data_IF_131042947524
#
_entry.id   IF_131042947524
#
_cell.length_a   1.000
_cell.length_b   1.000
_cell.length_c   1.000
_cell.angle_alpha   90.00
_cell.angle_beta   90.00
_cell.angle_gamma   90.00
#
_symmetry.space_group_name_H-M   'P 1'
#
loop_
_entity.id
_entity.type
_entity.pdbx_description
1 polymer ?
#
# COMPACT_ATOMS: atom_id res chain seq x y z
N UNK A 1 -13.41 -0.25 2.94
CA UNK A 1 -11.90 0.75 4.14
C UNK A 1 -11.65 1.92 3.86
N UNK A 2 -11.32 2.48 4.94
CA UNK A 2 -11.18 4.10 4.39
C UNK A 2 -9.93 4.46 5.71
N UNK A 3 -8.60 4.97 5.04
CA UNK A 3 -7.38 5.63 5.56
C UNK A 3 -7.74 6.69 7.04
N UNK A 4 -9.03 7.65 6.32
CA UNK A 4 -9.17 9.20 7.20
C UNK A 4 -10.59 9.11 6.65
N UNK A 5 -11.11 10.13 7.26
CA UNK A 5 -12.14 10.71 7.18
C UNK A 5 -12.69 12.01 8.01
N UNK A 6 -13.38 12.77 7.65
CA UNK A 6 -14.00 14.32 8.71
C UNK A 6 -14.11 13.83 9.76
N UNK A 7 -14.08 12.85 10.37
CA UNK A 7 -15.13 12.45 11.76
C UNK A 7 -13.24 11.84 12.83
N UNK A 8 -12.27 11.98 11.66
CA UNK A 8 -10.73 10.80 12.33
C UNK A 8 -9.66 12.02 12.19
N UNK A 9 -8.80 11.95 12.84
CA UNK A 9 -7.29 12.37 12.60
C UNK A 9 -7.05 12.29 11.17
N UNK A 10 -6.00 13.10 10.56
CA UNK A 10 -5.06 13.09 9.29
C UNK A 10 -4.11 11.97 10.12
N UNK A 11 -3.78 11.36 8.84
CA UNK A 11 -2.44 10.66 9.09
C UNK A 11 -1.73 11.10 9.32
N UNK A 12 -0.91 11.96 8.55
CA UNK A 12 0.02 13.34 8.50
C UNK A 12 0.03 13.82 10.03
N UNK A 13 -1.60 14.20 10.75
CA UNK A 13 -1.43 14.99 12.30
C UNK A 13 -0.90 14.69 13.03
N UNK A 14 0.23 15.83 14.22
CA UNK A 14 0.83 15.46 15.44
C UNK A 14 -0.11 14.67 15.97
N UNK A 15 -1.10 14.86 15.95
CA UNK A 15 -2.31 13.47 16.85
C UNK A 15 -1.73 12.32 16.60
N UNK A 16 -1.83 11.77 15.58
CA UNK A 16 -1.41 10.45 15.37
C UNK A 16 -0.36 9.81 14.73
N UNK A 17 0.33 9.75 13.78
CA UNK A 17 1.19 9.50 12.86
C UNK A 17 2.42 10.49 12.98
N UNK A 18 2.26 11.78 12.63
CA UNK A 18 3.19 13.33 12.43
C UNK A 18 3.79 13.02 10.94
N UNK A 19 3.69 11.73 10.14
CA UNK A 19 4.23 12.14 8.61
C UNK A 19 3.44 11.41 8.11
N UNK A 20 2.68 11.17 7.09
CA UNK A 20 1.90 10.92 5.82
C UNK A 20 2.68 10.13 5.42
N UNK A 21 4.03 9.37 4.78
CA UNK A 21 4.67 8.45 4.50
C UNK A 21 4.48 7.19 5.55
N UNK A 22 3.82 7.16 6.95
CA UNK A 22 3.80 6.02 7.46
C UNK A 22 2.68 5.67 6.97
N UNK A 23 1.96 5.90 6.71
CA UNK A 23 0.50 5.61 5.69
C UNK A 23 0.52 4.79 4.82
N UNK A 24 1.37 5.22 4.28
CA UNK A 24 1.33 4.21 2.64
C UNK A 24 1.54 2.83 2.19
N UNK A 25 1.95 2.10 3.75
CA UNK A 25 2.55 0.72 3.86
C UNK A 25 0.29 0.44 4.36
N UNK A 26 -0.18 0.88 5.08
CA UNK A 26 -1.47 0.45 5.17
C UNK A 26 -2.43 0.26 4.14
N UNK A 27 -1.72 1.89 3.38
CA UNK A 27 -2.70 2.75 1.78
C UNK A 27 -2.39 0.82 0.71
N UNK A 28 -1.53 1.05 0.16
CA UNK A 28 -0.77 -0.06 -0.36
C UNK A 28 -2.21 -1.52 0.02
N UNK A 29 -1.51 -2.14 1.54
CA UNK A 29 -2.48 -2.89 1.97
C UNK A 29 -3.63 -2.60 1.47
N UNK A 30 -4.50 -2.13 1.73
CA UNK A 30 -5.88 -2.01 2.05
C UNK A 30 -6.26 -1.86 0.88
N UNK A 31 -5.58 -0.94 0.11
CA UNK A 31 -6.38 -1.04 -1.65
C UNK A 31 -6.28 -1.89 -2.15
N UNK A 32 -4.95 -2.82 -2.44
CA UNK A 32 -5.31 -4.49 -2.65
C UNK A 32 -5.06 -5.37 -2.10
N UNK A 33 -5.52 -5.57 -0.73
CA UNK A 33 -6.33 -6.95 -0.26
C UNK A 33 -7.52 -7.45 -0.85
N UNK A 34 -8.57 -6.61 -0.75
CA UNK A 34 -9.80 -6.47 -1.38
C UNK A 34 -10.42 -6.32 -2.25
N UNK A 35 -11.72 -6.17 -2.60
CA UNK A 35 -12.63 -5.74 -4.11
C UNK A 35 -13.21 -4.91 -4.04
N UNK A 36 -13.73 -4.70 -2.49
CA UNK A 36 -14.28 -3.44 -2.21
C UNK A 36 -13.80 -2.11 -2.23
N UNK A 37 -14.63 -1.06 -2.30
CA UNK A 37 -14.52 0.02 -2.55
C UNK A 37 -13.31 0.77 -2.05
N UNK A 38 -12.70 1.13 -2.14
CA UNK A 38 -11.64 2.15 -1.29
C UNK A 38 -11.64 4.10 -1.39
N UNK A 39 -12.41 3.80 -0.34
CA UNK A 39 -12.06 5.48 -0.32
C UNK A 39 -11.50 6.48 0.24
N UNK A 40 -10.49 7.88 -0.48
CA UNK A 40 -10.02 8.05 -0.06
C UNK A 40 -10.29 9.60 0.21
N UNK A 41 -9.51 10.37 1.42
CA UNK A 41 -10.11 11.65 1.84
C UNK A 41 -9.56 12.98 1.08
N UNK A 42 -10.36 13.34 0.68
CA UNK A 42 -9.18 14.74 0.10
C UNK A 42 -7.99 15.65 0.47
N UNK A 43 -7.02 15.64 0.07
CA UNK A 43 -5.98 15.84 0.19
C UNK A 43 -4.92 14.71 1.15
N UNK A 44 -5.22 13.52 1.51
CA UNK A 44 -4.84 12.79 2.17
C UNK A 44 -3.50 11.57 0.92
N UNK A 45 -4.18 12.18 -0.12
CA UNK A 45 -2.74 12.44 -1.24
C UNK A 45 -1.66 12.16 -1.27
N UNK A 46 -1.87 14.06 -0.65
CA UNK A 46 -0.70 15.24 -0.52
C UNK A 46 -0.33 15.15 1.36
N UNK A 47 -0.18 14.40 1.70
CA UNK A 47 -0.04 14.48 3.11
C UNK A 47 -0.64 15.23 3.92
N UNK A 48 -2.00 15.88 4.02
CA UNK A 48 -2.81 16.91 4.79
C UNK A 48 -2.79 16.32 6.23
N UNK A 49 -2.17 17.27 7.14
CA UNK A 49 -2.23 16.89 8.14
C UNK A 49 -3.42 17.40 9.17
N UNK A 50 -4.27 18.33 8.70
CA UNK A 50 -4.81 19.30 9.39
C UNK A 50 -4.72 19.83 10.55
N UNK A 51 -3.33 20.31 10.47
CA UNK A 51 -2.92 21.05 11.65
C UNK A 51 -3.04 22.82 11.42
N UNK A 52 -3.38 23.13 10.23
CA UNK A 52 -3.25 24.46 9.98
C UNK A 52 -4.95 25.41 10.24
N UNK A 53 -5.51 25.58 9.35
CA UNK A 53 -6.75 26.79 9.16
C UNK A 53 -7.98 26.10 9.10
N UNK A 54 -8.31 24.88 8.48
CA UNK A 54 -9.31 24.36 8.07
C UNK A 54 -10.22 23.84 9.72
N UNK A 55 -11.76 23.95 9.29
CA UNK A 55 -12.17 23.89 10.76
C UNK A 55 -11.84 23.70 12.24
N UNK A 56 -11.40 22.11 12.38
CA UNK A 56 -11.08 22.20 13.99
C UNK A 56 -9.48 22.00 13.97
N UNK A 57 -8.98 22.16 12.35
CA UNK A 57 -7.70 22.04 12.53
C UNK A 57 -6.87 22.90 13.53
N UNK A 58 -5.51 22.14 13.26
CA UNK A 58 -5.13 23.39 14.58
C UNK A 58 -5.09 22.37 15.85
N UNK A 59 -6.61 22.06 16.37
CA UNK A 59 -6.65 21.67 17.85
C UNK A 59 -6.63 19.82 18.19
N UNK A 60 -6.96 19.59 16.90
CA UNK A 60 -7.57 17.91 17.16
C UNK A 60 -6.63 17.25 15.41
N UNK A 61 -6.02 17.52 14.88
CA UNK A 61 -5.65 17.24 13.47
C UNK A 61 -6.94 16.58 12.84
N UNK A 62 -8.21 17.27 12.75
CA UNK A 62 -9.50 16.86 11.53
C UNK A 62 -9.43 18.08 10.88
N UNK A 63 -10.06 17.56 9.49
CA UNK A 63 -10.90 18.41 8.22
C UNK A 63 -12.20 18.51 8.46
N UNK A 64 -12.78 19.34 8.27
CA UNK A 64 -14.06 19.81 8.15
C UNK A 64 -14.40 19.38 6.49
N UNK A 65 -15.71 18.54 6.48
CA UNK A 65 -16.17 18.57 4.80
C UNK A 65 -16.63 19.53 4.18
N UNK A 66 -16.90 21.04 4.94
CA UNK A 66 -17.43 22.48 4.82
C UNK A 66 -16.21 22.97 4.51
N UNK A 67 -14.67 22.94 5.14
CA UNK A 67 -13.22 23.88 4.52
C UNK A 67 -12.87 23.22 3.51
N UNK A 68 -13.12 22.49 2.76
CA UNK A 68 -11.96 22.03 1.99
C UNK A 68 -11.39 22.85 0.80
N UNK A 69 -11.93 24.36 0.50
CA UNK A 69 -11.24 25.16 0.09
C UNK A 69 -9.93 26.05 0.67
N UNK A 70 -9.81 25.86 1.96
CA UNK A 70 -9.03 26.20 3.30
C UNK A 70 -8.06 24.65 2.92
N UNK A 71 -7.85 23.66 2.84
CA UNK A 71 -7.09 22.72 3.04
C UNK A 71 -6.01 23.07 2.46
N UNK A 72 -4.63 23.28 2.80
CA UNK A 72 -3.70 23.94 2.15
C UNK A 72 -2.85 23.37 1.17
N UNK A 73 -2.95 21.56 1.05
CA UNK A 73 -2.37 20.75 0.43
C UNK A 73 -3.41 20.70 -0.81
N UNK A 74 -4.40 20.74 -1.01
CA UNK A 74 -5.69 20.94 -1.97
C UNK A 74 -5.16 22.51 -2.89
N UNK A 75 -4.63 23.21 -1.93
CA UNK A 75 -4.82 24.51 -2.38
C UNK A 75 -3.47 24.61 -3.26
N UNK A 76 -1.83 23.74 -2.84
CA UNK A 76 -1.26 23.75 -2.96
C UNK A 76 -0.78 23.23 -4.57
N UNK A 77 -2.20 21.95 -4.87
CA UNK A 77 -2.27 20.90 -5.31
C UNK A 77 -2.80 21.79 -6.70
N UNK A 78 -4.07 22.17 -6.36
CA UNK A 78 -4.55 23.22 -7.32
C UNK A 78 -3.47 24.29 -8.09
N UNK A 79 -2.86 25.02 -7.46
CA UNK A 79 -1.54 26.05 -7.40
C UNK A 79 -0.46 25.33 -8.35
N UNK A 80 -0.33 24.43 -8.86
CA UNK A 80 1.31 23.44 -9.27
C UNK A 80 2.30 23.53 -8.32
N UNK A 81 2.52 23.96 -6.73
CA UNK A 81 2.98 24.23 -5.95
C UNK A 81 3.42 23.50 -4.29
N UNK A 82 2.85 22.14 -5.57
CA UNK A 82 3.23 21.02 -4.19
C UNK A 82 5.09 21.18 -4.11
N UNK A 83 5.13 20.58 -2.86
CA UNK A 83 6.37 20.26 -2.60
C UNK A 83 6.96 18.81 -3.61
N UNK A 84 8.08 18.16 -3.22
CA UNK A 84 8.68 17.03 -3.97
C UNK A 84 8.05 16.00 -3.27
N UNK A 85 8.29 16.00 -1.67
CA UNK A 85 7.41 14.60 -0.93
C UNK A 85 6.08 14.55 -1.25
N UNK A 86 5.24 15.83 -1.02
CA UNK A 86 3.99 16.00 -1.62
C UNK A 86 3.75 15.11 -2.79
N UNK A 87 4.14 15.26 -4.06
CA UNK A 87 4.40 14.90 -5.09
C UNK A 87 4.48 13.54 -4.76
N UNK A 88 5.66 12.89 -4.52
CA UNK A 88 5.99 11.72 -4.57
C UNK A 88 5.07 10.58 -3.57
N UNK A 89 4.53 11.18 -2.48
CA UNK A 89 3.28 10.70 -1.98
C UNK A 89 1.96 10.80 -2.91
N UNK A 90 1.94 11.51 -3.50
CA UNK A 90 0.73 11.51 -4.89
C UNK A 90 0.96 10.31 -5.93
N UNK A 91 2.19 10.82 -6.23
CA UNK A 91 2.55 9.24 -7.01
C UNK A 91 2.52 7.95 -6.37
N UNK A 92 2.67 7.94 -5.41
CA UNK A 92 2.24 6.42 -4.77
C UNK A 92 1.16 5.92 -4.57
N UNK A 93 -0.06 7.04 -4.42
CA UNK A 93 -0.89 6.80 -4.39
C UNK A 93 -1.77 6.43 -5.82
N UNK A 94 -1.17 7.50 -6.87
CA UNK A 94 -1.52 7.22 -7.99
C UNK A 94 -1.21 5.70 -8.49
N UNK A 95 0.14 5.35 -8.32
CA UNK A 95 0.61 4.46 -8.83
C UNK A 95 -0.41 2.87 -8.31
N UNK A 96 -0.81 2.98 -6.99
CA UNK A 96 -1.39 1.73 -6.22
C UNK A 96 -2.92 1.78 -6.68
N UNK A 97 -3.47 3.19 -6.99
CA UNK A 97 -5.03 3.04 -7.26
C UNK A 97 -5.14 2.12 -8.91
N UNK A 98 -3.77 2.74 -9.65
CA UNK A 98 -4.10 1.97 -10.86
C UNK A 98 -4.00 0.56 -11.08
N UNK A 99 -3.09 0.04 -9.75
CA UNK A 99 -2.46 -1.23 -9.99
C UNK A 99 -3.74 -1.97 -9.44
N UNK A 100 -4.81 -1.48 -8.37
CA UNK A 100 -5.93 -1.50 -8.26
C UNK A 100 -7.13 -2.30 -9.21
N UNK A 101 -6.72 -1.11 -10.16
CA UNK A 101 -7.77 -0.80 -11.56
C UNK A 101 -7.36 -1.47 -12.32
N UNK A 102 -6.18 -1.99 -12.84
CA UNK A 102 -5.72 -2.57 -14.10
C UNK A 102 -5.24 -3.79 -13.73
N UNK A 103 -5.16 -4.74 -12.43
CA UNK A 103 -4.56 -5.79 -12.14
C UNK A 103 -5.89 -6.32 -11.77
N UNK A 104 -6.23 -7.58 -13.18
CA UNK A 104 -7.38 -8.46 -12.88
C UNK A 104 -7.11 -9.14 -11.72
N UNK A 105 -5.82 -10.00 -11.03
CA UNK A 105 -5.67 -10.36 -9.68
C UNK A 105 -6.00 -9.68 -8.18
N UNK A 106 -6.39 -8.04 -8.49
CA UNK A 106 -6.90 -7.76 -7.63
C UNK A 106 -8.74 -7.50 -7.64
N UNK A 107 -9.23 -6.77 -8.65
CA UNK A 107 -10.43 -6.94 -8.62
C UNK A 107 -11.36 -8.23 -9.17
N UNK A 108 -10.76 -9.31 -9.42
CA UNK A 108 -11.49 -10.97 -9.35
C UNK A 108 -10.72 -11.96 -8.79
N UNK A 109 -9.30 -11.60 -8.64
CA UNK A 109 -8.29 -12.69 -7.74
C UNK A 109 -8.89 -13.05 -6.85
N UNK A 110 -8.43 -14.01 -6.05
CA UNK A 110 -8.60 -14.72 -5.08
C UNK A 110 -7.38 -14.07 -4.16
N UNK A 111 -7.95 -14.31 -2.43
CA UNK A 111 -6.84 -13.44 -1.86
C UNK A 111 -6.08 -14.84 -1.28
N UNK A 112 -4.88 -14.74 -0.54
CA UNK A 112 -4.22 -15.73 0.45
C UNK A 112 -3.71 -14.60 1.01
N UNK A 113 -3.60 -14.84 2.59
CA UNK A 113 -2.93 -14.38 3.74
C UNK A 113 -1.66 -14.92 4.23
N UNK A 114 -0.68 -14.42 4.15
CA UNK A 114 0.60 -15.16 4.48
C UNK A 114 0.85 -15.79 5.68
N UNK A 115 0.42 -14.11 6.86
CA UNK A 115 0.91 -13.96 8.01
C UNK A 115 1.03 -14.74 8.87
N UNK A 116 -0.15 -16.03 8.56
CA UNK A 116 0.21 -17.43 9.92
C UNK A 116 1.00 -17.84 9.39
N UNK A 117 1.87 -18.18 8.41
CA UNK A 117 3.17 -18.93 8.57
C UNK A 117 4.84 -17.79 8.49
N UNK A 118 4.50 -16.88 9.01
CA UNK A 118 5.28 -15.87 8.53
C UNK A 118 5.18 -14.75 9.72
N UNK A 119 5.04 -15.44 11.13
CA UNK A 119 5.61 -15.20 12.27
C UNK A 119 6.36 -14.47 12.35
N UNK A 120 7.88 -13.94 12.00
CA UNK A 120 8.37 -13.56 12.12
C UNK A 120 8.17 -12.20 11.60
N UNK A 121 7.39 -11.51 10.47
CA UNK A 121 7.11 -10.46 10.17
C UNK A 121 6.19 -9.81 10.95
N UNK A 122 6.91 -9.09 12.04
CA UNK A 122 6.11 -8.33 13.10
C UNK A 122 5.78 -6.92 12.36
N UNK A 123 6.54 -6.29 11.46
CA UNK A 123 5.74 -5.03 11.30
C UNK A 123 6.06 -5.38 9.64
N UNK A 124 6.00 -6.43 9.06
CA UNK A 124 5.67 -6.35 7.78
C UNK A 124 4.48 -6.86 7.80
N UNK A 125 3.54 -7.36 6.16
CA UNK A 125 2.50 -7.73 6.22
C UNK A 125 2.63 -8.13 4.65
N UNK A 126 2.42 -9.42 4.65
CA UNK A 126 2.15 -9.44 3.48
C UNK A 126 1.23 -10.81 2.80
N UNK A 127 1.05 -10.72 1.76
CA UNK A 127 -0.29 -11.53 1.23
C UNK A 127 -0.46 -11.71 -0.32
N UNK A 128 -1.37 -12.72 -1.23
CA UNK A 128 -1.11 -13.00 -2.70
C UNK A 128 -2.58 -12.49 -3.45
N UNK A 129 -2.07 -12.23 -4.26
CA UNK A 129 -3.98 -12.16 -5.01
C UNK A 129 -3.56 -12.82 -6.23
N UNK A 130 -4.00 -13.95 -6.52
CA UNK A 130 -4.25 -15.21 -7.48
C UNK A 130 -5.58 -15.01 -8.87
N UNK A 131 -5.10 -14.45 -10.04
CA UNK A 131 -6.51 -15.28 -11.10
C UNK A 131 -5.20 -16.18 -12.23
N UNK A 132 -5.98 -16.37 -13.00
CA UNK A 132 -5.46 -17.38 -13.94
C UNK A 132 -4.44 -16.51 -15.02
N UNK A 133 -3.78 -16.95 -14.70
CA UNK A 133 -2.40 -16.28 -15.68
C UNK A 133 -1.07 -15.65 -15.16
N UNK A 134 -2.15 -14.90 -13.70
CA UNK A 134 -1.18 -13.70 -13.19
C UNK A 134 -1.50 -14.42 -11.66
N UNK A 135 -0.39 -13.82 -10.42
CA UNK A 135 0.63 -13.62 -9.15
C UNK A 135 0.91 -12.30 -9.05
N UNK A 136 0.12 -11.62 -7.91
CA UNK A 136 0.68 -10.35 -7.71
C UNK A 136 0.96 -11.27 -5.94
N UNK A 137 2.08 -10.77 -5.43
CA UNK A 137 2.41 -10.93 -4.27
C UNK A 137 2.96 -9.93 -3.68
N UNK A 138 2.24 -9.57 -2.54
CA UNK A 138 2.22 -7.97 -1.97
C UNK A 138 2.70 -8.37 -0.93
N UNK A 139 3.11 -7.23 -0.70
CA UNK A 139 4.72 -6.88 0.82
C UNK A 139 4.34 -5.64 1.77
N UNK A 140 4.26 -5.11 2.27
CA UNK A 140 4.51 -4.16 2.93
C UNK A 140 5.16 -3.96 3.97
N UNK A 141 5.88 -2.94 4.50
CA UNK A 141 7.25 -2.87 5.57
C UNK A 141 6.14 -1.20 6.51
N UNK A 142 5.78 -1.86 7.62
CA UNK A 142 5.29 -0.49 8.69
C UNK A 142 6.60 -0.15 9.78
N UNK A 143 7.72 -0.65 9.41
CA UNK A 143 8.85 -0.34 10.28
C UNK A 143 9.55 0.89 9.13
N UNK A 144 9.75 1.96 10.64
CA UNK A 144 10.43 3.08 9.73
C UNK A 144 12.07 2.81 9.58
N UNK A 145 12.62 1.67 9.34
CA UNK A 145 13.56 1.10 8.80
C UNK A 145 13.42 0.12 7.83
N UNK A 146 14.28 0.39 6.89
CA UNK A 146 14.28 -0.48 5.39
C UNK A 146 14.66 -2.00 6.06
N UNK A 147 13.85 -3.07 5.54
CA UNK A 147 13.68 -4.97 5.68
C UNK A 147 14.10 -5.20 4.95
N UNK A 148 15.10 -6.71 4.47
CA UNK A 148 14.88 -7.49 4.13
C UNK A 148 14.92 -8.91 5.00
N UNK A 149 13.49 -9.44 4.30
CA UNK A 149 12.69 -10.36 4.62
C UNK A 149 12.88 -11.23 3.52
N UNK A 150 12.32 -12.60 4.31
CA UNK A 150 12.36 -13.72 3.94
C UNK A 150 10.41 -14.33 3.72
N UNK A 151 9.88 -14.55 2.56
CA UNK A 151 8.56 -14.64 2.84
C UNK A 151 8.25 -16.16 1.99
N UNK A 152 7.84 -16.61 3.49
CA UNK A 152 7.38 -18.20 2.84
C UNK A 152 6.09 -18.28 2.27
N UNK A 153 5.99 -19.25 1.39
CA UNK A 153 5.08 -19.86 0.74
C UNK A 153 4.80 -21.03 1.02
N UNK A 154 3.34 -21.71 1.70
CA UNK A 154 3.51 -23.00 2.68
C UNK A 154 2.05 -23.61 0.99
N UNK A 155 2.69 -24.99 1.33
CA UNK A 155 2.38 -25.73 0.10
C UNK A 155 0.76 -25.80 -0.11
N UNK A 156 0.47 -25.74 0.68
CA UNK A 156 -1.42 -25.59 0.43
C UNK A 156 -1.43 -24.36 0.24
N UNK A 157 -0.85 -23.01 -0.42
CA UNK A 157 -1.00 -22.12 -0.93
C UNK A 157 -0.80 -22.51 -2.49
N UNK A 158 0.17 -23.30 -2.83
CA UNK A 158 -0.05 -23.86 -4.25
C UNK A 158 -1.23 -24.18 -4.76
N UNK A 159 -1.88 -25.62 -3.91
CA UNK A 159 -3.20 -26.55 -4.04
C UNK A 159 -4.49 -25.61 -3.80
N UNK A 160 -4.92 -24.49 -3.06
CA UNK A 160 -5.43 -23.29 -3.25
C UNK A 160 -5.57 -22.35 -4.16
N UNK A 161 -4.74 -22.10 -4.85
CA UNK A 161 -4.37 -21.49 -5.45
C UNK A 161 -4.19 -21.53 -6.80
N UNK A 162 -4.44 -23.19 -7.00
CA UNK A 162 -3.47 -23.78 -8.26
C UNK A 162 -2.50 -22.96 -8.93
N UNK A 163 -1.36 -23.12 -8.19
CA UNK A 163 -0.09 -22.72 -8.98
C UNK A 163 0.36 -23.69 -8.96
N UNK A 164 1.79 -23.87 -10.11
CA UNK A 164 2.62 -24.88 -9.80
C UNK A 164 3.67 -23.99 -9.77
N UNK A 165 5.17 -24.86 -9.36
CA UNK A 165 6.29 -24.54 -8.80
C UNK A 165 7.30 -24.27 -10.10
N UNK A 166 7.72 -23.14 -9.97
CA UNK A 166 8.74 -22.31 -11.26
C UNK A 166 9.84 -21.63 -10.90
N UNK A 167 10.67 -21.23 -11.61
CA UNK A 167 11.87 -19.82 -12.01
C UNK A 167 10.98 -19.17 -12.55
N UNK A 168 10.84 -18.01 -12.41
CA UNK A 168 10.42 -16.69 -12.82
C UNK A 168 11.44 -15.39 -12.33
N UNK A 169 10.41 -14.55 -13.38
CA UNK A 169 11.28 -12.97 -13.03
C UNK A 169 9.92 -12.18 -12.44
N UNK A 170 9.85 -12.07 -11.19
CA UNK A 170 8.67 -10.86 -10.90
C UNK A 170 9.10 -9.46 -11.46
N UNK A 171 7.87 -8.85 -12.06
CA UNK A 171 8.46 -7.32 -11.57
C UNK A 171 7.56 -6.50 -10.78
N UNK A 172 8.36 -5.54 -10.01
CA UNK A 172 7.36 -4.76 -9.03
C UNK A 172 6.70 -3.45 -9.83
N UNK A 173 5.11 -3.75 -9.46
CA UNK A 173 4.52 -2.52 -10.51
C UNK A 173 4.33 -1.06 -9.81
N UNK A 174 5.21 -1.13 -8.68
CA UNK A 174 5.08 0.68 -8.50
C UNK A 174 6.26 0.86 -8.39
N UNK A 175 7.93 0.49 -8.63
CA UNK A 175 8.99 0.60 -9.05
C UNK A 175 9.50 0.22 -10.45
N UNK A 176 9.35 -0.79 -10.70
CA UNK A 176 9.46 -1.58 -11.78
C UNK A 176 10.94 -2.43 -12.06
N UNK A 177 11.20 -2.35 -10.90
CA UNK A 177 12.38 -3.08 -10.57
C UNK A 177 11.93 -5.22 -10.81
N UNK A 178 13.05 -5.85 -11.37
CA UNK A 178 12.27 -6.90 -11.51
C UNK A 178 13.99 -7.74 -10.49
N UNK A 179 12.87 -9.01 -10.14
CA UNK A 179 13.39 -9.74 -8.73
C UNK A 179 13.21 -11.89 -9.65
N UNK A 180 14.37 -12.27 -9.89
CA UNK A 180 14.44 -13.70 -9.94
C UNK A 180 13.98 -14.29 -8.73
N UNK A 181 13.03 -15.04 -8.70
CA UNK A 181 11.89 -15.77 -7.95
C UNK A 181 12.20 -16.96 -8.24
N UNK A 182 12.18 -17.71 -7.11
CA UNK A 182 12.31 -19.33 -7.51
C UNK A 182 10.29 -19.61 -6.64
N UNK A 183 9.46 -19.92 -7.28
CA UNK A 183 8.01 -20.06 -6.31
C UNK A 183 8.48 -21.82 -6.26
N UNK A 184 8.01 -22.19 -5.15
CA UNK A 184 8.54 -23.72 -4.87
C UNK A 184 7.55 -23.87 -3.05
N UNK A 185 6.94 -25.51 -3.28
CA UNK A 185 6.37 -25.41 -2.14
C UNK A 185 6.63 -25.50 -0.92
N UNK A 186 6.31 -24.54 0.24
CA UNK A 186 7.25 -24.56 1.01
C UNK A 186 9.04 -23.63 0.71
N UNK A 187 8.76 -23.00 0.15
CA UNK A 187 9.83 -22.22 -0.49
C UNK A 187 9.62 -20.70 0.42
N UNK A 188 10.45 -20.30 -0.08
CA UNK A 188 10.76 -18.42 0.57
C UNK A 188 11.02 -17.81 -0.21
N UNK A 189 10.67 -16.05 -0.29
CA UNK A 189 11.26 -15.22 -1.38
C UNK A 189 11.80 -14.25 -0.23
N UNK A 190 13.51 -14.28 -1.07
CA UNK A 190 14.05 -13.19 -0.05
C UNK A 190 13.90 -11.65 -1.39
N UNK A 191 13.08 -10.84 -0.33
CA UNK A 191 13.27 -9.72 -1.03
C UNK A 191 13.23 -8.14 0.18
N UNK A 192 13.92 -7.09 -0.23
CA UNK A 192 14.30 -5.98 -0.12
C UNK A 192 13.05 -5.00 -0.14
N UNK A 193 12.44 -4.78 1.55
CA UNK A 193 10.94 -3.40 1.84
C UNK A 193 11.62 -2.10 2.22
N UNK A 194 11.46 -1.21 1.45
CA UNK A 194 11.88 0.06 2.26
C UNK A 194 11.34 0.78 3.45
N UNK A 195 11.64 1.55 4.12
CA UNK A 195 10.65 2.17 5.41
C UNK A 195 9.56 2.70 4.75
N UNK A 196 8.52 2.05 5.87
CA UNK A 196 7.62 2.86 5.67
C UNK A 196 6.82 2.75 4.35
N UNK A 197 6.94 1.25 3.14
CA UNK A 197 6.91 0.98 1.84
C UNK A 197 5.66 -0.08 1.46
N UNK A 198 6.15 -0.21 -0.22
CA UNK A 198 5.39 -1.77 -0.06
C UNK A 198 5.95 -2.27 -1.02
N UNK A 199 5.83 -3.20 -1.71
CA UNK A 199 6.58 -3.95 -2.88
C UNK A 199 4.87 -4.17 -3.24
N UNK A 200 5.28 -4.57 -4.95
CA UNK A 200 3.66 -5.19 -5.81
C UNK A 200 4.43 -6.36 -6.80
N UNK A 201 4.58 -7.09 -6.54
CA UNK A 201 5.36 -8.15 -7.66
C UNK A 201 4.32 -9.18 -8.30
N UNK A 202 4.55 -8.35 -9.59
CA UNK A 202 3.47 -9.33 -10.10
C UNK A 202 4.41 -10.20 -11.05
N UNK A 203 3.99 -11.32 -11.31
CA UNK A 203 4.19 -12.75 -11.51
C UNK A 203 3.42 -13.35 -13.08
N UNK A 204 3.78 -13.80 -14.19
CA UNK A 204 3.02 -14.04 -15.14
C UNK A 204 3.13 -15.98 -14.51
N UNK A 205 2.24 -16.56 -14.49
CA UNK A 205 2.35 -18.49 -14.38
C UNK A 205 1.74 -18.56 -15.37
#
# INVERSE_FOLDING_TARGET
>A
FRSASHDEQRIASDFFAANAQKGVPAMIASVLMQQNPFMLYAGEEYGERGMDREGFSGNDGRTTIFDYWSVDTLCRAASRQLTDEEKALYDIHVKTMQIARQEKAVSDGVFFDLMYVNGHLQRQYAFLRRIEGELLIVVTNFDGADATIDIHIPAHAFDYLKMKEKKTIGVDLLTKEKLAMSLMMDGSIRMEVKANSGRVWKVKL
#
